data_IF_266296698820
#
_entry.id   IF_266296698820
#
_cell.length_a   1.000
_cell.length_b   1.000
_cell.length_c   1.000
_cell.angle_alpha   90.00
_cell.angle_beta   90.00
_cell.angle_gamma   90.00
#
_symmetry.space_group_name_H-M   'P 1'
#
loop_
_entity.id
_entity.type
_entity.pdbx_description
1 polymer ?
#
# COMPACT_ATOMS: atom_id res chain seq x y z
N UNK A 1 -5.81 -16.34 -15.09
CA UNK A 1 -7.19 -16.73 -14.28
C UNK A 1 -7.09 -15.34 -13.88
N UNK A 2 -8.78 -14.85 -13.99
CA UNK A 2 -9.27 -12.96 -13.30
C UNK A 2 -9.79 -12.92 -14.77
N UNK A 3 -11.23 -11.70 -14.83
CA UNK A 3 -11.56 -11.29 -16.03
C UNK A 3 -11.94 -9.81 -15.59
N UNK A 4 -12.43 -8.84 -16.38
CA UNK A 4 -12.40 -7.70 -16.71
C UNK A 4 -14.21 -7.82 -16.92
N UNK A 5 -14.74 -6.92 -16.44
CA UNK A 5 -16.44 -6.78 -16.20
C UNK A 5 -16.57 -5.06 -16.32
N UNK A 6 -17.87 -4.63 -16.89
CA UNK A 6 -18.24 -3.13 -16.60
C UNK A 6 -19.17 -3.12 -15.36
N UNK A 7 -19.34 -1.95 -14.78
CA UNK A 7 -20.24 -1.65 -14.12
C UNK A 7 -20.50 -0.30 -14.26
N UNK A 8 -21.76 -0.03 -15.00
CA UNK A 8 -21.49 1.32 -15.58
C UNK A 8 -20.92 1.43 -16.65
N UNK A 9 -20.01 2.44 -16.86
CA UNK A 9 -19.17 3.09 -17.58
C UNK A 9 -17.72 3.02 -17.17
N UNK A 10 -17.83 1.84 -15.74
CA UNK A 10 -16.46 1.58 -15.16
C UNK A 10 -15.60 0.39 -15.46
N UNK A 11 -14.57 0.78 -15.86
CA UNK A 11 -13.94 -1.21 -16.21
C UNK A 11 -13.61 -2.09 -14.89
N UNK A 12 -14.06 -2.74 -14.23
CA UNK A 12 -13.57 -3.03 -13.23
C UNK A 12 -12.57 -4.58 -13.63
N UNK A 13 -11.21 -4.44 -12.65
CA UNK A 13 -9.96 -5.88 -13.48
C UNK A 13 -10.31 -6.26 -11.87
N UNK A 14 -10.94 -7.85 -12.31
CA UNK A 14 -11.07 -8.68 -10.88
C UNK A 14 -10.17 -10.03 -11.09
N UNK A 15 -9.32 -10.46 -9.95
CA UNK A 15 -8.36 -11.17 -10.30
C UNK A 15 -8.57 -12.85 -10.39
N UNK A 16 -10.00 -13.32 -10.48
CA UNK A 16 -10.33 -14.09 -9.81
C UNK A 16 -11.68 -14.97 -11.54
N UNK A 17 -11.58 -15.93 -11.24
CA UNK A 17 -12.66 -16.00 -12.83
C UNK A 17 -13.91 -16.14 -12.76
N UNK A 18 -14.29 -15.98 -11.37
CA UNK A 18 -15.90 -15.95 -11.20
C UNK A 18 -16.14 -14.60 -10.26
N UNK A 19 -17.51 -13.61 -10.44
CA UNK A 19 -18.01 -13.02 -9.66
C UNK A 19 -19.13 -13.33 -8.80
N UNK A 20 -19.77 -13.16 -7.62
CA UNK A 20 -20.73 -13.48 -6.81
C UNK A 20 -21.78 -12.56 -6.95
N UNK A 21 -22.97 -12.84 -7.54
CA UNK A 21 -24.06 -11.79 -7.64
C UNK A 21 -24.11 -10.99 -6.50
N UNK A 22 -23.65 -11.35 -5.60
CA UNK A 22 -23.58 -10.41 -4.29
C UNK A 22 -22.24 -9.57 -4.44
N UNK A 23 -21.63 -9.95 -4.97
CA UNK A 23 -20.26 -9.33 -4.89
C UNK A 23 -20.39 -8.13 -6.09
N UNK A 24 -21.16 -8.21 -7.23
CA UNK A 24 -21.75 -7.09 -8.21
C UNK A 24 -22.34 -6.40 -7.43
N UNK A 25 -23.63 -6.92 -6.78
CA UNK A 25 -24.16 -5.71 -6.17
C UNK A 25 -23.64 -4.71 -5.47
N UNK A 26 -23.16 -5.50 -4.60
CA UNK A 26 -21.92 -4.28 -3.53
C UNK A 26 -21.17 -3.92 -4.11
N UNK A 27 -20.73 -3.69 -5.22
CA UNK A 27 -20.04 -2.83 -6.03
C UNK A 27 -20.58 -2.15 -6.39
N UNK A 28 -21.63 -2.11 -7.55
CA UNK A 28 -22.67 -1.35 -7.60
C UNK A 28 -22.86 -0.40 -6.74
N UNK A 29 -23.63 -0.97 -5.29
CA UNK A 29 -23.82 -0.09 -4.73
C UNK A 29 -22.49 0.74 -4.00
N UNK A 30 -21.25 0.50 -3.31
CA UNK A 30 -19.79 1.01 -3.31
C UNK A 30 -19.83 2.30 -4.90
N UNK A 31 -19.90 2.19 -5.78
CA UNK A 31 -19.87 2.87 -6.70
C UNK A 31 -20.65 4.02 -6.81
N UNK A 32 -22.23 4.57 -6.58
CA UNK A 32 -23.17 4.85 -6.47
C UNK A 32 -22.98 5.58 -5.20
N UNK A 33 -21.99 5.34 -4.18
CA UNK A 33 -21.97 6.13 -2.65
C UNK A 33 -20.62 7.33 -3.76
N UNK A 34 -19.38 6.07 -3.99
CA UNK A 34 -18.30 7.07 -4.29
C UNK A 34 -18.82 8.31 -5.76
N UNK A 35 -19.52 8.08 -6.75
CA UNK A 35 -20.46 8.76 -7.53
C UNK A 35 -20.59 10.36 -6.39
N UNK A 36 -21.99 9.83 -5.44
CA UNK A 36 -22.41 10.95 -5.03
C UNK A 36 -21.67 11.41 -3.80
N UNK A 37 -20.39 11.24 -3.74
CA UNK A 37 -19.49 11.96 -3.00
C UNK A 37 -19.71 11.63 -1.64
N UNK A 38 -20.36 10.77 -1.07
CA UNK A 38 -21.12 11.02 0.27
C UNK A 38 -20.51 9.64 1.16
N UNK A 39 -21.10 9.26 2.30
CA UNK A 39 -20.68 8.35 2.99
C UNK A 39 -22.06 7.16 2.42
N UNK A 40 -21.70 6.18 2.80
CA UNK A 40 -22.09 4.94 2.65
C UNK A 40 -21.64 3.72 3.84
N UNK A 41 -22.51 2.78 4.54
CA UNK A 41 -23.16 1.83 5.32
C UNK A 41 -23.21 0.35 3.95
N UNK A 42 -22.05 -0.29 4.18
CA UNK A 42 -22.15 -1.45 3.18
C UNK A 42 -22.03 -2.72 3.69
N UNK A 43 -23.45 -3.25 4.11
CA UNK A 43 -23.00 -5.03 4.68
C UNK A 43 -22.35 -5.97 3.40
N UNK A 44 -21.56 -6.84 4.11
CA UNK A 44 -21.34 -7.70 3.01
C UNK A 44 -21.43 -9.19 4.44
N UNK A 45 -21.58 -10.19 4.08
CA UNK A 45 -21.53 -11.52 4.90
C UNK A 45 -19.55 -12.17 4.91
N UNK A 46 -19.04 -12.66 5.89
CA UNK A 46 -18.46 -13.36 5.92
C UNK A 46 -17.73 -14.31 5.00
N UNK A 47 -16.20 -13.81 4.47
CA UNK A 47 -15.97 -15.06 3.35
C UNK A 47 -16.30 -15.06 2.09
N UNK A 48 -17.09 -13.53 1.27
CA UNK A 48 -17.34 -13.53 0.28
C UNK A 48 -16.41 -12.65 -0.40
N UNK A 49 -15.35 -12.44 0.14
CA UNK A 49 -14.21 -11.85 -0.75
C UNK A 49 -14.20 -10.22 -0.66
N UNK A 50 -15.06 -9.58 0.35
CA UNK A 50 -15.21 -7.87 0.50
C UNK A 50 -13.89 -7.57 -0.02
N UNK A 51 -12.84 -7.69 0.60
CA UNK A 51 -11.76 -6.92 0.56
C UNK A 51 -11.27 -6.53 -0.43
N UNK A 52 -11.08 -8.04 -1.55
CA UNK A 52 -10.40 -8.11 -3.07
C UNK A 52 -11.49 -6.73 -3.66
N UNK A 53 -13.13 -7.45 -3.68
CA UNK A 53 -14.00 -6.51 -4.18
C UNK A 53 -13.90 -5.17 -4.39
N UNK A 54 -13.64 -4.72 -3.11
CA UNK A 54 -13.88 -3.32 -2.74
C UNK A 54 -12.14 -2.84 -3.26
N UNK A 55 -11.11 -3.34 -3.35
CA UNK A 55 -9.52 -3.45 -4.17
C UNK A 55 -10.18 -2.94 -5.68
N UNK A 56 -10.60 -3.92 -6.13
CA UNK A 56 -11.12 -3.94 -7.27
C UNK A 56 -11.94 -2.85 -7.87
N UNK A 57 -12.60 -2.53 -7.10
CA UNK A 57 -13.75 -1.45 -7.52
C UNK A 57 -12.94 -0.27 -7.52
N UNK A 58 -12.32 0.06 -6.36
CA UNK A 58 -11.40 1.53 -6.06
C UNK A 58 -10.65 1.98 -6.50
N UNK A 59 -9.75 0.99 -7.03
CA UNK A 59 -8.09 1.00 -8.02
C UNK A 59 -8.77 1.19 -9.42
N UNK A 60 -9.83 0.72 -10.02
CA UNK A 60 -10.20 1.05 -10.92
C UNK A 60 -10.95 2.20 -11.25
N UNK A 61 -11.43 2.61 -10.09
CA UNK A 61 -12.18 3.93 -10.08
C UNK A 61 -11.50 5.48 -10.21
N UNK A 62 -10.28 4.92 -9.41
CA UNK A 62 -9.11 5.64 -8.81
C UNK A 62 -8.66 6.06 -10.70
N UNK A 63 -8.50 4.93 -11.74
CA UNK A 63 -7.49 5.27 -12.45
C UNK A 63 -8.30 5.88 -13.46
N UNK A 64 -9.52 5.87 -13.40
CA UNK A 64 -10.55 6.96 -14.42
C UNK A 64 -10.84 8.11 -13.81
N UNK A 65 -10.64 8.20 -12.23
CA UNK A 65 -11.27 9.40 -11.50
C UNK A 65 -9.90 9.89 -10.68
N UNK A 66 -9.05 10.21 -11.23
CA UNK A 66 -7.53 10.70 -10.59
C UNK A 66 -7.73 11.76 -9.16
N UNK A 67 -9.30 12.37 -9.56
CA UNK A 67 -9.47 13.62 -8.79
C UNK A 67 -10.17 12.89 -7.41
N UNK A 68 -10.23 11.76 -6.86
CA UNK A 68 -10.94 11.12 -5.84
C UNK A 68 -10.02 11.03 -5.25
N UNK A 69 -9.04 11.18 -5.07
CA UNK A 69 -7.26 10.93 -3.90
C UNK A 69 -7.24 9.57 -3.65
N UNK A 70 -6.85 9.29 -2.40
CA UNK A 70 -6.40 8.52 -1.97
C UNK A 70 -7.19 7.47 -0.86
N UNK A 71 -6.91 6.33 -1.21
CA UNK A 71 -7.58 5.08 -0.52
C UNK A 71 -6.80 4.96 0.93
N UNK A 72 -7.51 5.38 1.85
CA UNK A 72 -7.29 4.80 3.24
C UNK A 72 -8.19 3.60 3.91
N UNK A 73 -7.66 2.37 4.20
CA UNK A 73 -8.37 1.07 4.41
C UNK A 73 -7.97 1.22 5.87
N UNK A 74 -8.69 1.17 6.46
CA UNK A 74 -8.38 1.13 8.16
C UNK A 74 -8.91 -1.06 8.33
N UNK A 75 -7.92 -1.18 9.40
CA UNK A 75 -8.87 -2.48 9.71
C UNK A 75 -8.15 -2.62 11.17
N UNK A 76 -8.69 -3.75 11.76
CA UNK A 76 -8.57 -4.17 13.23
C UNK A 76 -7.07 -4.55 13.75
N UNK A 77 -6.47 -5.72 13.16
CA UNK A 77 -5.60 -6.28 13.32
C UNK A 77 -4.33 -5.94 12.57
N UNK A 78 -3.34 -6.26 12.71
CA UNK A 78 -2.25 -6.55 11.88
C UNK A 78 -2.00 -7.44 11.06
N UNK A 79 -2.50 -8.69 10.89
CA UNK A 79 -2.86 -9.52 10.15
C UNK A 79 -3.92 -9.47 9.04
N UNK A 80 -4.96 -8.87 9.92
CA UNK A 80 -5.70 -8.55 9.14
C UNK A 80 -5.23 -7.50 7.45
N UNK A 81 -4.07 -6.70 7.88
CA UNK A 81 -3.57 -5.50 7.00
C UNK A 81 -2.82 -6.20 5.61
N UNK A 82 -1.64 -7.13 6.86
CA UNK A 82 -0.92 -8.36 5.81
C UNK A 82 -2.30 -8.85 4.78
N UNK A 83 -3.17 -9.30 4.97
CA UNK A 83 -3.59 -10.15 4.44
C UNK A 83 -4.57 -8.81 3.47
N UNK A 84 -4.87 -8.30 3.77
CA UNK A 84 -5.57 -6.94 2.60
C UNK A 84 -4.31 -6.41 1.73
N UNK A 85 -2.99 -6.01 2.26
CA UNK A 85 -2.52 -5.79 1.16
C UNK A 85 -1.58 -7.08 0.37
N UNK A 86 -2.04 -8.58 0.96
CA UNK A 86 -1.66 -9.36 -0.23
C UNK A 86 -2.98 -9.26 -1.22
N UNK A 87 -3.99 -9.28 -0.75
CA UNK A 87 -5.21 -9.15 -1.89
C UNK A 87 -5.30 -7.70 -2.23
N UNK A 88 -5.04 -6.78 -2.27
CA UNK A 88 -4.27 -5.64 -3.22
C UNK A 88 -3.37 -6.07 -3.76
N UNK A 89 -2.48 -6.47 -3.74
CA UNK A 89 -1.51 -6.37 -4.84
C UNK A 89 -1.67 -7.75 -5.97
N UNK A 90 -2.35 -8.43 -5.87
CA UNK A 90 -2.71 -9.62 -6.96
C UNK A 90 -3.77 -8.66 -7.62
N UNK A 91 -4.78 -8.00 -7.36
CA UNK A 91 -5.53 -7.27 -7.77
C UNK A 91 -4.69 -6.45 -8.90
N UNK A 92 -3.70 -5.53 -8.47
CA UNK A 92 -3.03 -4.97 -9.11
C UNK A 92 -1.89 -5.62 -9.86
N UNK A 93 -1.40 -6.47 -9.68
CA UNK A 93 -0.67 -7.41 -10.88
C UNK A 93 -1.62 -7.89 -11.68
N UNK A 94 -2.87 -8.58 -11.68
CA UNK A 94 -3.83 -8.86 -12.38
C UNK A 94 -3.92 -7.85 -13.79
N UNK A 95 -3.77 -6.59 -12.96
CA UNK A 95 -4.57 -5.04 -13.83
C UNK A 95 -3.41 -5.00 -14.71
N UNK A 96 -2.49 -5.02 -14.34
CA UNK A 96 -0.90 -4.85 -15.06
C UNK A 96 -0.37 -5.78 -16.18
N UNK A 97 -0.67 -7.19 -15.80
CA UNK A 97 -0.65 -8.32 -16.74
C UNK A 97 -1.92 -8.03 -18.04
N UNK A 98 -3.04 -7.48 -17.30
CA UNK A 98 -4.21 -7.06 -18.50
C UNK A 98 -3.83 -6.11 -19.40
N UNK A 99 -3.38 -5.28 -18.59
CA UNK A 99 -3.11 -3.78 -19.21
C UNK A 99 -1.77 -3.86 -20.36
N UNK A 100 -1.02 -4.84 -20.28
CA UNK A 100 0.47 -5.20 -20.73
C UNK A 100 0.17 -6.25 -22.10
N UNK A 101 -0.84 -6.87 -21.76
CA UNK A 101 -1.47 -8.11 -22.81
C UNK A 101 -2.73 -7.52 -23.75
N UNK A 102 -3.23 -6.72 -23.52
CA UNK A 102 -3.94 -5.70 -24.38
C UNK A 102 -2.52 -4.86 -25.22
N UNK A 103 -1.61 -3.90 -24.46
CA UNK A 103 -0.57 -3.24 -25.83
C UNK A 103 -0.23 -4.25 -26.52
N UNK A 104 0.39 -5.37 -26.14
CA UNK A 104 1.17 -6.38 -27.06
C UNK A 104 0.10 -6.96 -28.37
N UNK A 105 -1.40 -6.60 -28.31
CA UNK A 105 -2.05 -6.67 -28.95
C UNK A 105 -2.61 -5.78 -30.03
N UNK A 106 -2.09 -4.54 -29.46
CA UNK A 106 -2.08 -3.49 -30.40
C UNK A 106 -0.99 -3.03 -31.34
N UNK A 107 -1.18 -3.15 -32.85
CA UNK A 107 -0.28 -3.02 -34.03
C UNK A 107 0.56 -1.70 -33.79
N UNK A 108 -0.18 -0.71 -33.31
CA UNK A 108 0.92 0.70 -33.11
C UNK A 108 1.48 0.83 -32.10
N UNK A 109 1.95 -0.03 -31.28
CA UNK A 109 2.56 0.06 -30.13
C UNK A 109 4.11 -0.83 -29.54
N UNK A 110 4.68 -0.86 -30.69
CA UNK A 110 5.39 -2.42 -30.40
C UNK A 110 6.70 -1.74 -30.77
N UNK A 111 6.66 -0.18 -30.40
CA UNK A 111 8.17 0.57 -30.28
C UNK A 111 7.94 1.36 -29.24
N UNK A 112 6.97 1.42 -28.38
CA UNK A 112 7.12 2.12 -27.41
C UNK A 112 7.42 1.21 -25.76
N UNK A 113 8.56 1.88 -25.35
CA UNK A 113 8.72 1.53 -24.31
C UNK A 113 7.89 1.22 -23.15
N UNK A 114 8.15 -0.19 -22.63
CA UNK A 114 7.27 -0.65 -21.63
C UNK A 114 7.31 0.25 -20.31
N UNK A 115 5.87 0.61 -20.33
CA UNK A 115 5.44 2.08 -19.25
C UNK A 115 5.85 1.33 -18.07
N UNK A 116 6.63 2.25 -17.11
CA UNK A 116 7.03 2.12 -15.86
C UNK A 116 5.89 2.60 -15.04
N UNK A 117 5.80 2.44 -13.66
CA UNK A 117 5.31 3.18 -12.74
C UNK A 117 3.48 3.03 -13.01
N UNK A 118 2.58 4.34 -12.33
CA UNK A 118 1.69 4.59 -12.67
C UNK A 118 1.12 4.26 -14.03
N UNK A 119 1.88 4.75 -14.95
CA UNK A 119 1.79 4.52 -16.50
C UNK A 119 1.36 3.09 -16.63
N UNK A 120 2.17 1.70 -15.78
CA UNK A 120 1.94 0.47 -16.31
C UNK A 120 0.69 -0.11 -15.82
N UNK A 121 -0.18 0.88 -14.92
CA UNK A 121 -1.34 0.46 -14.04
C UNK A 121 -0.73 0.13 -12.73
N UNK A 122 0.81 0.26 -12.12
CA UNK A 122 1.12 -0.20 -10.65
C UNK A 122 0.45 1.16 -9.94
N UNK A 123 0.14 0.80 -8.39
CA UNK A 123 0.02 1.76 -7.88
C UNK A 123 0.94 1.26 -7.09
N UNK A 124 0.79 2.54 -5.76
CA UNK A 124 1.60 2.67 -4.67
C UNK A 124 0.67 2.11 -3.38
N UNK A 125 0.88 1.29 -2.99
CA UNK A 125 0.49 1.27 -1.64
C UNK A 125 1.08 0.97 -0.37
N UNK A 126 1.03 1.37 0.75
CA UNK A 126 2.06 1.16 1.97
C UNK A 126 0.87 0.82 3.10
N UNK A 127 1.40 -0.41 3.56
CA UNK A 127 1.49 -0.48 5.31
C UNK A 127 1.68 0.28 6.37
N UNK A 128 1.28 0.68 6.87
CA UNK A 128 1.95 1.43 8.39
C UNK A 128 0.89 0.80 9.39
N UNK A 129 2.18 0.25 10.21
CA UNK A 129 1.85 -0.27 11.37
C UNK A 129 2.58 0.39 12.77
N UNK A 130 2.68 -0.37 13.78
CA UNK A 130 3.38 0.52 14.99
C UNK A 130 5.00 -0.07 14.99
N UNK A 131 5.86 1.04 15.56
CA UNK A 131 7.22 0.77 15.53
C UNK A 131 7.80 -0.28 15.98
N UNK A 132 7.01 -1.31 16.95
CA UNK A 132 7.76 -2.82 17.77
C UNK A 132 7.47 -4.04 15.67
N UNK A 133 6.59 -3.39 15.50
CA UNK A 133 6.32 -4.62 13.82
C UNK A 133 6.93 -4.32 12.83
N UNK A 134 7.81 -2.73 12.42
CA UNK A 134 8.50 -2.60 12.12
C UNK A 134 10.23 -2.17 12.01
N UNK A 135 10.59 -1.98 13.08
CA UNK A 135 11.34 -2.39 13.77
C UNK A 135 12.88 -3.12 13.11
N UNK A 136 13.86 -2.78 12.85
CA UNK A 136 14.70 -3.93 12.59
C UNK A 136 16.15 -3.44 13.65
N UNK A 137 16.32 -2.36 14.02
CA UNK A 137 17.43 -2.45 15.39
C UNK A 137 17.51 -3.71 16.29
N UNK A 138 18.56 -4.04 16.26
CA UNK A 138 19.07 -5.30 16.85
C UNK A 138 18.65 -5.41 18.57
N UNK A 139 18.73 -4.31 19.08
CA UNK A 139 17.99 -3.72 20.59
C UNK A 139 17.11 -3.34 20.61
N UNK A 140 16.04 -2.96 19.86
CA UNK A 140 14.77 -2.32 20.17
C UNK A 140 13.84 -3.31 19.36
N UNK A 141 14.37 -3.98 18.32
CA UNK A 141 13.21 -4.84 18.44
C UNK A 141 13.32 -6.17 18.99
N UNK A 142 13.75 -6.47 20.16
CA UNK A 142 13.80 -7.45 20.89
C UNK A 142 12.92 -7.30 22.18
N UNK A 143 12.49 -6.20 22.33
CA UNK A 143 11.51 -5.44 23.27
C UNK A 143 10.11 -5.70 22.66
N UNK A 144 9.54 -6.45 23.84
CA UNK A 144 8.09 -6.84 23.54
C UNK A 144 7.42 -5.40 23.77
N UNK A 145 7.63 -4.83 24.89
CA UNK A 145 6.49 -3.61 25.03
C UNK A 145 6.51 -2.17 24.45
N UNK A 146 5.80 -2.44 24.03
CA UNK A 146 4.89 -0.84 23.00
C UNK A 146 5.82 0.43 23.73
N UNK A 147 5.21 0.63 24.60
CA UNK A 147 5.71 1.88 25.38
C UNK A 147 7.51 2.34 25.22
N UNK A 148 7.84 0.67 26.05
CA UNK A 148 9.54 1.14 25.86
C UNK A 148 9.84 1.31 24.52
N UNK A 149 9.99 0.48 23.29
CA UNK A 149 10.14 0.21 21.99
C UNK A 149 9.92 1.56 21.05
N UNK A 150 8.86 2.61 21.30
CA UNK A 150 8.34 3.63 21.15
C UNK A 150 9.73 5.20 21.95
N UNK A 151 10.18 5.02 23.36
CA UNK A 151 10.86 5.55 24.13
C UNK A 151 12.26 5.11 23.76
N UNK A 152 12.82 4.31 23.61
CA UNK A 152 14.45 3.84 23.06
C UNK A 152 14.25 4.46 21.88
N UNK A 153 13.34 4.43 20.69
CA UNK A 153 13.24 4.69 19.59
C UNK A 153 13.55 6.31 19.42
N UNK A 154 12.68 6.41 20.16
CA UNK A 154 12.71 8.30 20.51
C UNK A 154 14.24 8.86 20.94
N UNK A 155 14.86 8.13 21.98
CA UNK A 155 16.33 8.36 22.54
C UNK A 155 17.16 8.25 21.17
N UNK A 156 17.27 7.62 20.85
CA UNK A 156 17.94 6.87 19.38
C UNK A 156 17.65 8.36 18.55
N UNK A 157 16.87 8.48 18.11
CA UNK A 157 16.03 9.95 16.45
C UNK A 157 16.79 10.47 17.58
N UNK A 158 16.32 11.30 18.78
CA UNK A 158 16.16 12.70 19.13
C UNK A 158 17.67 13.18 18.71
N UNK A 159 17.16 14.62 18.47
CA UNK A 159 18.62 15.55 17.72
C UNK A 159 19.86 15.38 18.83
N UNK A 160 19.87 15.58 19.90
CA UNK A 160 21.23 15.50 20.65
C UNK A 160 21.81 13.92 20.86
N UNK A 161 21.07 13.17 20.68
CA UNK A 161 21.79 11.87 20.75
C UNK A 161 22.32 11.24 19.06
N UNK A 162 22.02 12.30 18.17
CA UNK A 162 22.60 12.23 17.00
C UNK A 162 24.06 12.97 16.84
N UNK A 163 24.60 13.60 17.75
CA UNK A 163 25.48 14.32 18.02
C UNK A 163 27.28 12.87 18.30
N UNK A 164 26.34 11.76 18.94
CA UNK A 164 27.03 10.89 18.96
C UNK A 164 27.19 9.86 18.59
N UNK A 165 28.26 9.07 18.09
CA UNK A 165 27.82 7.86 16.39
C UNK A 165 27.62 6.41 17.65
N UNK A 166 27.65 6.38 18.32
CA UNK A 166 27.58 5.40 19.11
C UNK A 166 25.85 5.60 19.81
N UNK A 167 25.23 6.46 19.77
CA UNK A 167 23.93 6.44 20.50
C UNK A 167 23.08 7.03 19.28
N UNK A 168 23.21 6.78 18.58
CA UNK A 168 22.03 7.36 16.87
C UNK A 168 21.66 5.57 16.42
N UNK A 169 20.52 6.02 15.99
CA UNK A 169 20.17 4.90 15.00
C UNK A 169 20.63 4.60 13.63
N UNK A 170 21.34 3.78 13.59
CA UNK A 170 22.21 3.87 11.75
C UNK A 170 21.06 3.55 10.83
N UNK A 171 19.87 2.81 11.01
CA UNK A 171 18.97 3.19 9.93
C UNK A 171 18.24 4.25 9.62
N UNK A 172 18.11 5.04 10.96
CA UNK A 172 17.47 6.48 10.64
C UNK A 172 18.43 7.22 10.14
N UNK A 173 19.43 7.13 10.29
CA UNK A 173 20.86 8.49 9.27
C UNK A 173 20.39 7.88 7.85
N UNK A 174 20.93 6.75 7.78
CA UNK A 174 20.47 6.11 6.24
C UNK A 174 19.23 6.62 5.44
N UNK A 175 18.35 6.60 6.42
CA UNK A 175 16.88 6.85 5.98
C UNK A 175 16.91 8.40 5.13
N UNK A 176 17.70 9.38 6.54
CA UNK A 176 17.88 10.83 5.73
C UNK A 176 19.02 11.20 4.91
N UNK A 177 19.75 10.48 4.96
CA UNK A 177 20.96 10.20 3.66
C UNK A 177 20.29 9.85 2.55
N UNK A 178 19.07 8.77 2.50
CA UNK A 178 18.69 8.38 1.34
C UNK A 178 17.98 9.36 0.50
N UNK A 179 17.14 10.17 1.77
CA UNK A 179 16.23 11.59 1.59
C UNK A 179 16.78 12.57 0.55
N UNK A 180 17.82 12.95 1.20
CA UNK A 180 18.59 14.11 0.48
C UNK A 180 19.18 13.73 -0.86
N UNK A 181 19.06 12.09 -1.23
CA UNK A 181 19.70 11.87 -2.92
C UNK A 181 18.82 11.67 -3.38
N UNK A 182 17.26 10.98 -2.87
CA UNK A 182 16.54 10.39 -3.87
C UNK A 182 14.98 10.79 -3.24
N UNK A 183 14.71 11.66 -4.00
CA UNK A 183 12.99 12.03 -3.82
C UNK A 183 12.00 10.99 -3.82
N UNK A 184 12.06 10.03 -4.33
CA UNK A 184 11.46 8.68 -4.84
C UNK A 184 12.14 7.29 -3.81
N UNK A 185 12.04 7.52 -2.28
CA UNK A 185 12.41 6.32 -1.52
C UNK A 185 11.96 4.65 -2.35
N UNK A 186 11.17 4.85 -3.05
CA UNK A 186 10.97 3.40 -3.20
C UNK A 186 10.17 3.62 -4.87
N UNK A 187 10.39 2.39 -5.91
CA UNK A 187 9.60 2.37 -6.65
C UNK A 187 7.81 1.70 -6.61
N UNK A 188 7.30 2.22 -7.60
CA UNK A 188 5.76 2.08 -7.53
C UNK A 188 5.65 0.26 -7.24
N UNK A 189 4.65 0.11 -6.29
CA UNK A 189 4.14 -1.09 -5.79
C UNK A 189 3.61 -1.58 -4.57
N UNK A 190 3.23 -2.41 -4.12
CA UNK A 190 2.10 -2.85 -3.01
C UNK A 190 3.66 -3.29 -1.89
N UNK A 191 3.51 -2.39 -0.80
CA UNK A 191 4.47 -3.10 0.11
C UNK A 191 3.65 -3.32 1.43
N UNK A 192 4.11 -4.47 2.03
CA UNK A 192 3.48 -5.13 3.21
C UNK A 192 4.27 -4.60 4.18
N UNK A 193 4.56 -5.07 5.44
CA UNK A 193 4.64 -4.57 6.51
C UNK A 193 6.22 -5.15 6.66
N UNK A 194 6.21 -6.88 5.97
CA UNK A 194 7.14 -7.79 6.10
C UNK A 194 8.53 -7.31 4.88
N UNK A 195 7.40 -6.87 3.68
CA UNK A 195 8.26 -6.19 2.60
C UNK A 195 9.17 -4.91 3.08
N UNK A 196 8.80 -4.33 3.48
CA UNK A 196 9.40 -2.63 4.12
C UNK A 196 10.88 -3.46 5.26
N UNK A 197 10.44 -4.48 5.65
CA UNK A 197 11.28 -4.72 6.54
C UNK A 197 12.80 -5.60 6.30
N UNK A 198 12.23 -6.52 5.08
CA UNK A 198 13.03 -6.60 4.13
C UNK A 198 14.07 -6.17 3.27
N UNK A 199 13.32 -5.37 3.44
CA UNK A 199 14.01 -3.94 2.36
C UNK A 199 15.11 -2.96 3.41
N UNK A 200 14.44 -3.19 4.41
CA UNK A 200 15.27 -1.96 5.80
C UNK A 200 16.43 -3.08 6.05
N UNK A 201 16.48 -4.53 5.71
CA UNK A 201 17.68 -5.40 6.29
C UNK A 201 18.36 -5.52 5.18
N UNK A 202 18.35 -5.43 3.55
CA UNK A 202 19.11 -5.01 2.89
C UNK A 202 20.02 -4.89 2.98
N UNK A 203 21.57 -4.73 2.75
CA UNK A 203 22.52 -4.32 2.74
C UNK A 203 23.08 -2.87 1.66
N UNK A 204 21.93 -2.89 0.91
CA UNK A 204 21.80 -1.83 -0.08
C UNK A 204 21.28 -0.45 0.10
N UNK A 205 20.02 -1.09 1.04
CA UNK A 205 19.00 0.52 1.28
C UNK A 205 19.61 0.84 2.37
N UNK A 206 19.38 -0.27 3.38
CA UNK A 206 19.62 0.19 5.17
C UNK A 206 18.57 1.32 5.92
N UNK A 207 17.86 1.90 5.28
CA UNK A 207 16.77 2.63 6.21
C UNK A 207 16.15 2.21 7.24
N UNK A 208 15.55 3.13 7.89
CA UNK A 208 14.58 2.91 8.63
C UNK A 208 13.07 2.18 7.94
N UNK A 209 12.93 1.22 8.16
CA UNK A 209 11.33 0.92 7.71
C UNK A 209 9.74 2.01 8.33
N UNK A 210 9.75 2.06 9.38
CA UNK A 210 8.86 3.20 9.94
C UNK A 210 9.46 4.08 9.81
N UNK A 211 9.76 5.18 9.48
CA UNK A 211 10.38 6.44 8.69
C UNK A 211 10.21 6.39 7.86
N UNK A 212 10.57 5.12 6.86
CA UNK A 212 10.14 5.21 5.40
C UNK A 212 8.82 5.08 5.10
N UNK A 213 8.07 3.93 5.63
CA UNK A 213 6.66 3.85 5.36
C UNK A 213 5.75 5.36 5.70
N UNK A 214 5.88 5.59 6.78
CA UNK A 214 5.50 7.11 6.97
C UNK A 214 5.69 8.27 6.24
N UNK A 215 6.80 8.71 5.51
CA UNK A 215 7.08 9.22 4.34
C UNK A 215 6.36 8.70 2.92
N UNK A 216 5.92 7.80 2.60
CA UNK A 216 5.59 6.72 1.49
C UNK A 216 4.00 6.98 1.58
N UNK A 217 3.33 7.02 2.71
CA UNK A 217 1.94 7.60 3.02
C UNK A 217 1.68 8.91 1.82
N UNK A 218 2.38 10.24 2.42
CA UNK A 218 2.28 10.89 1.12
C UNK A 218 1.98 10.66 -0.06
N UNK A 219 2.64 10.20 -0.48
CA UNK A 219 2.90 9.90 -1.55
C UNK A 219 2.14 8.55 -2.16
N UNK A 220 1.53 7.69 -1.59
CA UNK A 220 0.54 6.45 -1.74
C UNK A 220 -0.85 6.72 -2.24
N UNK A 221 -0.84 5.61 -3.28
CA UNK A 221 -2.55 6.30 -3.73
C UNK A 221 -3.35 5.10 -2.58
N UNK A 222 -3.07 4.46 -2.06
CA UNK A 222 -3.79 3.43 -1.19
C UNK A 222 -3.03 3.41 -0.16
N UNK A 223 -3.44 3.71 1.28
CA UNK A 223 -2.79 3.54 2.56
C UNK A 223 -3.66 2.75 3.57
N UNK A 224 -2.86 1.42 3.62
CA UNK A 224 -3.54 0.49 5.10
C UNK A 224 -2.79 0.51 6.08
N UNK A 225 -4.40 0.65 7.30
CA UNK A 225 -3.75 1.27 8.84
C UNK A 225 -4.79 0.48 9.86
N UNK A 226 -4.07 0.78 11.16
CA UNK A 226 -4.69 -0.02 11.85
C UNK A 226 -6.06 1.17 12.13
N UNK A 227 -7.00 1.48 12.96
CA UNK A 227 -7.94 1.98 13.53
C UNK A 227 -7.55 3.22 14.60
N UNK A 228 -6.29 2.09 15.35
CA UNK A 228 -5.82 3.02 16.37
C UNK A 228 -4.85 4.15 15.58
N UNK A 229 -4.69 4.25 14.47
CA UNK A 229 -3.94 5.34 14.21
C UNK A 229 -4.36 6.10 12.85
N UNK A 230 -5.60 6.12 12.91
CA UNK A 230 -6.37 6.68 12.12
C UNK A 230 -6.64 8.94 12.38
N UNK A 231 -5.86 8.79 13.30
CA UNK A 231 -5.69 10.42 13.82
C UNK A 231 -4.68 10.67 14.02
N UNK A 232 -4.13 10.73 12.36
CA UNK A 232 -2.88 11.97 12.16
C UNK A 232 -2.75 12.77 12.27
#
# INVERSE_FOLDING_TARGET
>A
MGFTFYIGELRVFFPYDSIYPEQYKYMCELKRALDAKGNGVLEMPTGTGKTVTLFALITSYQWVHPDVGRLVYCTRTVPEMSKALEELRKVIDFRVEVLAKERKLDPGNEEAPEPTGLAAGHILAVGLSARRNMCVHPEVSKEGDRERVDEMCRKLTAPWARDKPQTRCGHFEKYESSLNHSSQLLETGVYTIEDLREKGMESGYGWCPYYAARRLIHSSSVVVLNYQRFGF
#
